data_IF_927480646733
#
_entry.id   IF_927480646733
#
_cell.length_a   1.000
_cell.length_b   1.000
_cell.length_c   1.000
_cell.angle_alpha   90.00
_cell.angle_beta   90.00
_cell.angle_gamma   90.00
#
_symmetry.space_group_name_H-M   'P 1'
#
loop_
_entity.id
_entity.type
_entity.pdbx_description
1 polymer ?
#
# COMPACT_ATOMS: atom_id res chain seq x y z
N UNK A 1 3.02 -26.56 13.97
CA UNK A 1 1.86 -25.83 12.81
C UNK A 1 2.55 -25.06 11.59
N UNK A 2 2.91 -25.85 10.26
CA UNK A 2 3.80 -25.20 9.08
C UNK A 2 3.10 -24.22 8.50
N UNK A 3 3.23 -22.92 8.71
CA UNK A 3 3.09 -21.62 7.94
C UNK A 3 3.43 -22.02 6.43
N UNK A 4 2.37 -22.40 5.39
CA UNK A 4 2.32 -22.56 4.65
C UNK A 4 3.05 -21.27 3.73
N UNK A 5 3.59 -21.04 3.23
CA UNK A 5 4.32 -20.08 2.44
C UNK A 5 3.15 -19.30 1.42
N UNK A 6 2.72 -18.98 1.54
CA UNK A 6 1.49 -18.22 0.40
C UNK A 6 2.86 -17.77 -0.76
N UNK A 7 2.84 -18.77 -1.80
CA UNK A 7 3.17 -18.29 -2.65
C UNK A 7 3.26 -16.58 -3.25
N UNK A 8 3.97 -16.38 -3.48
CA UNK A 8 4.87 -14.95 -4.54
C UNK A 8 4.01 -15.35 -5.94
N UNK A 9 2.60 -14.24 -6.09
CA UNK A 9 2.61 -14.10 -7.69
C UNK A 9 2.90 -14.91 -8.39
N UNK A 10 2.53 -16.00 -9.11
CA UNK A 10 3.21 -17.05 -9.85
C UNK A 10 2.83 -16.38 -11.22
N UNK A 11 3.80 -14.79 -11.72
CA UNK A 11 3.64 -14.21 -12.89
C UNK A 11 4.37 -15.28 -13.90
N UNK A 12 3.85 -16.48 -13.96
CA UNK A 12 4.57 -17.14 -15.42
C UNK A 12 3.23 -16.35 -16.75
N UNK A 13 4.09 -15.32 -16.93
CA UNK A 13 3.97 -14.37 -18.22
C UNK A 13 4.25 -15.39 -19.27
N UNK A 14 3.90 -15.47 -20.40
CA UNK A 14 4.71 -15.60 -21.63
C UNK A 14 5.60 -14.87 -22.35
N UNK A 15 5.81 -13.71 -22.02
CA UNK A 15 6.71 -13.01 -22.12
C UNK A 15 7.92 -12.89 -21.13
N UNK A 16 8.95 -13.77 -21.74
CA UNK A 16 9.91 -14.08 -21.19
C UNK A 16 11.05 -12.55 -20.84
N UNK A 17 10.87 -11.99 -21.70
CA UNK A 17 11.89 -10.37 -21.34
C UNK A 17 10.90 -9.50 -19.79
N UNK A 18 9.70 -9.84 -20.14
CA UNK A 18 9.25 -8.64 -18.96
C UNK A 18 8.96 -9.47 -17.93
N UNK A 19 9.31 -10.96 -17.55
CA UNK A 19 9.34 -11.61 -16.29
C UNK A 19 10.99 -11.66 -15.91
N UNK A 20 11.85 -11.54 -17.07
CA UNK A 20 13.58 -11.42 -16.15
C UNK A 20 13.32 -9.75 -16.02
N UNK A 21 12.76 -8.66 -16.38
CA UNK A 21 12.81 -7.36 -16.20
C UNK A 21 12.56 -7.13 -14.53
N UNK A 22 11.34 -7.99 -14.08
CA UNK A 22 10.68 -7.84 -13.20
C UNK A 22 11.39 -8.49 -12.14
N UNK A 23 11.55 -9.96 -13.05
CA UNK A 23 13.23 -10.63 -12.32
C UNK A 23 14.19 -10.28 -11.60
N UNK A 24 14.88 -9.55 -12.45
CA UNK A 24 16.17 -8.35 -12.34
C UNK A 24 15.78 -7.41 -11.12
N UNK A 25 14.45 -6.72 -11.34
CA UNK A 25 14.48 -5.66 -10.62
C UNK A 25 13.62 -6.42 -9.13
N UNK A 26 13.13 -7.58 -8.68
CA UNK A 26 13.23 -8.27 -7.24
C UNK A 26 14.22 -8.69 -6.54
N UNK A 27 15.74 -9.19 -8.18
CA UNK A 27 16.59 -9.55 -7.02
C UNK A 27 17.56 -8.19 -7.14
N UNK A 28 17.81 -7.42 -7.93
CA UNK A 28 18.33 -5.98 -7.36
C UNK A 28 17.89 -5.21 -6.23
N UNK A 29 16.46 -5.38 -5.70
CA UNK A 29 15.77 -5.30 -4.72
C UNK A 29 16.31 -5.89 -3.09
N UNK A 30 16.60 -7.31 -3.70
CA UNK A 30 16.67 -8.64 -2.68
C UNK A 30 18.00 -7.99 -2.28
N UNK A 31 19.00 -8.02 -3.34
CA UNK A 31 20.41 -7.85 -3.00
C UNK A 31 20.54 -6.62 -2.35
N UNK A 32 19.83 -5.33 -2.65
CA UNK A 32 19.78 -4.37 -1.70
C UNK A 32 19.80 -5.00 -0.26
N UNK A 33 18.68 -5.60 -0.03
CA UNK A 33 18.17 -5.56 1.01
C UNK A 33 19.23 -6.60 1.68
N UNK A 34 20.03 -7.29 1.16
CA UNK A 34 21.31 -8.05 1.64
C UNK A 34 22.50 -6.67 1.73
N UNK A 35 22.23 -5.78 1.69
CA UNK A 35 23.61 -4.82 1.78
C UNK A 35 24.68 -5.03 0.69
N UNK A 36 24.37 -5.44 -0.50
CA UNK A 36 24.85 -5.22 -1.87
C UNK A 36 24.86 -4.39 -2.55
N UNK A 37 23.64 -3.25 -2.36
CA UNK A 37 23.80 -1.76 -2.94
C UNK A 37 23.18 -1.23 -1.93
N UNK A 38 23.70 0.16 -1.76
CA UNK A 38 23.04 1.30 -1.15
C UNK A 38 21.77 1.79 -1.65
N UNK A 39 20.83 0.94 -0.34
CA UNK A 39 19.55 1.25 -0.33
C UNK A 39 19.25 2.54 1.00
N UNK A 40 19.14 3.62 0.06
CA UNK A 40 18.88 5.13 1.63
C UNK A 40 17.24 5.10 1.33
N UNK A 41 17.59 4.76 3.19
CA UNK A 41 15.96 5.05 3.10
C UNK A 41 16.01 5.67 4.52
N UNK A 42 15.41 6.73 4.74
CA UNK A 42 15.69 7.71 5.53
C UNK A 42 13.85 7.41 6.68
N UNK A 43 14.40 6.47 8.00
CA UNK A 43 13.16 6.38 8.48
C UNK A 43 12.96 7.03 9.19
N UNK A 44 13.20 8.45 9.34
CA UNK A 44 12.91 8.97 10.71
C UNK A 44 11.10 9.50 10.77
N UNK A 45 10.66 9.21 9.99
CA UNK A 45 8.91 10.01 10.00
C UNK A 45 9.05 11.24 9.60
N UNK A 46 9.98 11.77 9.63
CA UNK A 46 9.84 13.36 8.89
C UNK A 46 9.69 14.17 7.82
N UNK A 47 8.69 14.90 7.37
CA UNK A 47 8.48 15.20 5.86
C UNK A 47 9.47 14.92 4.99
N UNK A 48 9.60 14.24 3.99
CA UNK A 48 10.66 13.82 3.08
C UNK A 48 11.62 12.64 2.90
N UNK A 49 11.56 12.56 4.90
CA UNK A 49 12.56 10.98 5.17
C UNK A 49 11.98 10.21 4.65
N UNK A 50 10.90 9.37 4.06
CA UNK A 50 10.43 8.30 3.50
C UNK A 50 10.88 7.95 1.93
N UNK A 51 11.88 8.36 1.58
CA UNK A 51 11.90 8.56 -0.04
C UNK A 51 12.88 7.06 -0.06
N UNK A 52 12.89 6.20 -0.98
CA UNK A 52 13.40 5.30 -1.26
C UNK A 52 14.11 5.49 -2.56
N UNK A 53 15.53 5.29 -2.70
CA UNK A 53 16.26 4.85 -4.32
C UNK A 53 17.03 3.74 -3.92
N UNK A 54 16.90 3.03 -4.88
CA UNK A 54 18.65 2.23 -5.20
C UNK A 54 19.52 3.05 -6.17
N UNK A 55 20.50 3.15 -5.64
CA UNK A 55 21.89 4.17 -6.31
C UNK A 55 22.08 2.75 -7.36
N UNK A 56 22.25 3.50 -8.69
CA UNK A 56 22.17 3.05 -10.34
C UNK A 56 20.86 2.41 -10.44
N UNK A 57 20.15 2.20 -9.84
CA UNK A 57 18.63 2.02 -10.81
C UNK A 57 17.67 3.40 -10.96
N UNK A 58 17.47 4.12 -10.10
CA UNK A 58 16.91 5.60 -10.04
C UNK A 58 16.77 6.15 -9.12
N UNK A 59 16.70 7.24 -8.96
CA UNK A 59 15.96 8.20 -8.35
C UNK A 59 14.39 8.13 -7.96
N UNK A 60 14.21 8.61 -6.10
CA UNK A 60 12.87 8.71 -6.25
C UNK A 60 12.70 10.30 -6.49
N UNK A 61 11.76 10.43 -7.41
CA UNK A 61 11.35 11.31 -7.59
C UNK A 61 9.54 12.12 -7.40
N UNK A 62 9.82 13.26 -6.76
CA UNK A 62 8.10 13.55 -6.44
C UNK A 62 8.19 14.47 -7.69
N UNK A 63 7.00 14.72 -8.20
CA UNK A 63 6.53 15.25 -9.55
C UNK A 63 5.56 16.58 -9.07
N UNK A 64 6.49 17.80 -9.18
CA UNK A 64 5.36 19.09 -8.75
C UNK A 64 4.20 18.74 -8.52
N UNK A 65 3.31 19.10 -8.07
CA UNK A 65 1.60 19.22 -7.96
C UNK A 65 1.19 18.22 -7.47
N UNK A 66 1.92 16.53 -7.13
CA UNK A 66 1.38 15.55 -6.50
C UNK A 66 1.16 15.51 -5.64
N UNK A 67 -0.09 15.05 -5.33
CA UNK A 67 -0.53 14.46 -3.90
C UNK A 67 0.50 13.80 -3.51
N UNK A 68 0.91 14.13 -1.98
CA UNK A 68 1.87 13.33 -0.98
C UNK A 68 1.43 13.20 0.04
N UNK A 69 1.30 12.10 1.36
CA UNK A 69 1.39 11.94 2.09
C UNK A 69 2.25 12.97 3.02
N UNK A 70 1.71 13.02 4.18
CA UNK A 70 2.73 13.59 5.04
C UNK A 70 4.22 13.37 5.20
N UNK A 71 4.33 12.27 5.20
CA UNK A 71 5.73 11.36 4.60
C UNK A 71 6.13 11.39 3.03
N UNK A 72 6.01 12.44 2.00
CA UNK A 72 5.89 12.45 0.47
C UNK A 72 5.52 11.20 0.06
N UNK A 73 5.11 10.09 0.15
CA UNK A 73 4.48 9.22 -0.60
C UNK A 73 3.95 9.96 -1.30
N UNK A 74 3.70 9.79 -2.54
CA UNK A 74 3.01 10.21 -3.62
C UNK A 74 1.42 9.28 -3.62
N UNK A 75 0.48 9.87 -3.55
CA UNK A 75 -0.72 9.69 -3.63
C UNK A 75 -1.57 9.59 -5.18
N UNK A 76 -1.11 8.50 -5.72
CA UNK A 76 -1.76 8.35 -7.42
C UNK A 76 -2.65 7.03 -7.62
N UNK A 77 -4.10 6.81 -7.09
CA UNK A 77 -5.05 5.85 -6.84
C UNK A 77 -4.79 5.41 -8.41
N UNK A 78 -4.95 6.64 -9.39
CA UNK A 78 -5.06 6.13 -10.95
C UNK A 78 -4.02 4.94 -11.40
N UNK A 79 -2.77 4.96 -10.80
CA UNK A 79 -1.67 4.06 -11.03
C UNK A 79 -1.88 2.37 -10.64
N UNK A 80 -2.67 2.35 -9.62
CA UNK A 80 -3.37 1.11 -9.37
C UNK A 80 -4.27 0.51 -10.29
N UNK A 81 -5.10 1.36 -11.02
CA UNK A 81 -5.89 0.97 -11.95
C UNK A 81 -5.12 0.36 -13.36
N UNK A 82 -4.20 1.45 -14.15
CA UNK A 82 -3.38 0.71 -14.54
C UNK A 82 -2.48 -0.51 -14.67
N UNK A 83 -1.71 -0.82 -13.59
CA UNK A 83 -1.46 -1.80 -12.87
C UNK A 83 -1.93 -2.78 -13.33
N UNK A 84 -3.74 -3.03 -13.04
CA UNK A 84 -4.71 -3.91 -12.78
C UNK A 84 -4.66 -4.37 -14.19
N UNK A 85 -5.01 -3.26 -14.74
CA UNK A 85 -5.26 -3.36 -16.21
C UNK A 85 -3.96 -4.21 -17.47
N UNK A 86 -3.09 -3.35 -16.67
CA UNK A 86 -1.90 -4.03 -17.47
C UNK A 86 -1.54 -6.00 -16.92
N UNK A 87 -2.01 -6.00 -15.97
CA UNK A 87 -1.89 -7.41 -15.68
C UNK A 87 -2.64 -8.09 -16.11
N UNK A 88 -4.01 -7.56 -16.53
CA UNK A 88 -4.72 -8.32 -17.34
C UNK A 88 -4.36 -8.79 -18.49
N UNK A 89 -3.74 -7.25 -19.25
CA UNK A 89 -3.50 -7.65 -21.15
C UNK A 89 -1.94 -8.75 -20.72
N UNK A 90 -1.12 -8.35 -20.01
CA UNK A 90 0.10 -8.45 -20.15
C UNK A 90 0.43 -10.15 -19.48
N UNK A 91 -0.87 -10.36 -18.76
CA UNK A 91 -0.67 -11.91 -18.10
C UNK A 91 -2.59 -12.63 -18.18
N UNK A 92 -2.32 -12.91 -19.59
CA UNK A 92 -3.92 -13.58 -19.78
C UNK A 92 -4.46 -14.70 -19.10
N UNK A 93 -3.34 -15.54 -18.34
CA UNK A 93 -3.61 -16.79 -18.13
C UNK A 93 -4.03 -16.78 -16.41
N UNK A 94 -3.98 -14.94 -15.86
CA UNK A 94 -3.97 -15.17 -14.39
C UNK A 94 -5.55 -15.44 -14.03
N UNK A 95 -5.44 -15.77 -12.99
CA UNK A 95 -7.03 -16.41 -12.25
C UNK A 95 -7.74 -15.43 -11.69
N UNK A 96 -6.98 -14.79 -10.05
CA UNK A 96 -7.34 -13.61 -9.60
C UNK A 96 -6.60 -12.81 -9.28
N UNK A 97 -6.99 -11.40 -8.64
CA UNK A 97 -5.81 -10.64 -8.11
C UNK A 97 -6.46 -10.68 -6.74
N UNK A 98 -5.71 -10.66 -5.68
CA UNK A 98 -6.02 -9.86 -4.91
C UNK A 98 -4.65 -8.30 -4.12
N UNK A 99 -5.54 -7.42 -4.13
CA UNK A 99 -4.37 -6.26 -3.61
C UNK A 99 -4.69 -6.92 -2.30
N UNK A 100 -3.16 -6.86 -1.36
CA UNK A 100 -3.09 -7.61 0.02
C UNK A 100 -2.49 -7.04 0.41
N UNK A 101 -2.32 -5.81 0.35
CA UNK A 101 -1.72 -4.58 0.74
C UNK A 101 -2.34 -3.31 0.31
N UNK A 102 -2.68 -2.28 0.71
CA UNK A 102 -2.81 -1.04 -0.02
C UNK A 102 -3.13 -0.08 1.66
N UNK A 103 -2.79 1.22 2.25
CA UNK A 103 -3.20 2.33 2.64
C UNK A 103 -1.92 2.96 2.88
N UNK A 104 -2.24 3.91 3.72
CA UNK A 104 -1.04 4.84 4.21
C UNK A 104 -1.14 5.70 5.57
N UNK A 105 0.14 5.76 5.84
CA UNK A 105 0.77 6.73 6.94
C UNK A 105 -0.07 7.84 7.15
N UNK A 106 -0.16 8.03 8.03
CA UNK A 106 -0.67 9.57 8.56
C UNK A 106 -0.85 9.92 10.10
N UNK A 107 -0.30 11.06 10.21
CA UNK A 107 -0.57 11.25 11.94
C UNK A 107 -1.75 11.94 12.39
N UNK A 108 -1.91 10.92 12.75
CA UNK A 108 -3.37 11.01 13.84
C UNK A 108 -3.01 11.77 14.95
N UNK A 109 -4.25 12.56 15.06
CA UNK A 109 -4.42 13.17 16.25
C UNK A 109 -5.60 12.83 17.17
N UNK A 110 -5.35 12.06 18.45
CA UNK A 110 -5.95 11.61 19.56
C UNK A 110 -6.03 12.80 20.46
N UNK A 111 -7.56 12.99 20.05
CA UNK A 111 -8.36 13.64 20.99
C UNK A 111 -9.39 13.38 21.59
N UNK A 112 -9.65 13.36 23.10
CA UNK A 112 -10.43 12.68 24.00
C UNK A 112 -11.34 11.39 23.37
N UNK A 113 -10.65 10.19 22.79
CA UNK A 113 -10.89 9.30 22.86
C UNK A 113 -10.99 9.11 20.95
N UNK A 114 -11.40 10.00 20.14
CA UNK A 114 -11.56 10.28 19.18
C UNK A 114 -10.45 10.49 18.16
N UNK A 115 -10.56 9.80 16.79
CA UNK A 115 -9.11 10.22 15.73
C UNK A 115 -10.39 10.73 14.90
N UNK A 116 -10.19 11.56 14.15
CA UNK A 116 -10.65 11.81 12.65
C UNK A 116 -9.34 11.92 11.67
N UNK A 117 -9.64 10.77 11.08
CA UNK A 117 -8.45 10.51 9.95
C UNK A 117 -9.39 10.22 8.53
N UNK A 118 -10.35 11.73 8.15
CA UNK A 118 -10.66 12.03 7.20
C UNK A 118 -9.48 12.19 5.89
N UNK A 119 -8.54 12.03 5.69
CA UNK A 119 -7.71 11.62 4.42
C UNK A 119 -7.34 10.18 4.65
N UNK A 120 -7.31 9.66 5.30
CA UNK A 120 -6.67 8.06 5.57
C UNK A 120 -8.46 7.57 4.82
N UNK A 121 -9.54 8.01 4.60
CA UNK A 121 -10.74 7.69 4.68
C UNK A 121 -11.00 8.11 2.80
N UNK A 122 -10.34 9.12 2.73
CA UNK A 122 -9.72 9.80 1.38
C UNK A 122 -9.41 9.02 0.29
N UNK A 123 -8.09 8.39 0.93
CA UNK A 123 -7.06 7.73 0.50
C UNK A 123 -7.61 6.31 -0.25
N UNK A 124 -8.06 5.92 1.00
CA UNK A 124 -8.55 4.36 0.34
C UNK A 124 -9.94 4.61 -0.65
N UNK A 125 -11.20 5.39 -0.25
CA UNK A 125 -12.25 5.87 -1.30
C UNK A 125 -11.85 5.95 -2.96
N UNK A 126 -10.64 6.61 -3.09
CA UNK A 126 -9.91 6.74 -4.07
C UNK A 126 -9.37 5.73 -4.78
N UNK A 127 -8.40 4.57 -3.94
CA UNK A 127 -8.16 3.39 -4.47
C UNK A 127 -9.07 2.42 -4.98
N UNK A 128 -10.10 1.86 -3.82
CA UNK A 128 -11.41 1.54 -3.98
C UNK A 128 -12.19 1.78 -5.60
N UNK A 129 -12.36 2.62 -5.53
CA UNK A 129 -13.05 3.49 -6.87
C UNK A 129 -12.54 2.88 -8.22
N UNK A 130 -11.06 3.41 -8.13
CA UNK A 130 -10.42 3.19 -9.02
C UNK A 130 -9.90 1.33 -9.72
N UNK A 131 -10.26 0.57 -8.21
CA UNK A 131 -10.24 -0.84 -8.74
C UNK A 131 -11.59 -1.28 -9.23
N UNK A 132 -12.76 -0.15 -8.48
CA UNK A 132 -13.87 -0.63 -9.23
C UNK A 132 -13.93 -0.96 -10.67
N UNK A 133 -13.19 0.52 -11.34
CA UNK A 133 -13.23 0.78 -12.26
C UNK A 133 -12.54 -0.22 -13.29
N UNK A 134 -11.90 -0.82 -12.62
CA UNK A 134 -10.62 -1.62 -13.18
C UNK A 134 -11.58 -3.19 -13.26
N UNK A 135 -12.79 -3.39 -12.26
CA UNK A 135 -13.04 -4.62 -12.47
C UNK A 135 -14.70 -4.37 -13.44
N UNK A 136 -15.19 -3.15 -13.81
CA UNK A 136 -15.75 -2.72 -14.77
C UNK A 136 -14.83 -3.01 -15.62
N UNK A 137 -13.71 -2.27 -16.20
CA UNK A 137 -12.56 -2.91 -17.83
C UNK A 137 -12.76 -4.48 -17.23
N UNK A 138 -13.28 -5.59 -16.61
CA UNK A 138 -13.08 -6.86 -17.01
C UNK A 138 -12.07 -7.79 -16.14
N UNK A 139 -11.33 -6.86 -14.94
CA UNK A 139 -10.22 -7.29 -14.33
C UNK A 139 -10.85 -8.50 -12.92
N UNK A 140 -10.28 -9.36 -13.20
CA UNK A 140 -10.65 -10.10 -11.89
C UNK A 140 -10.29 -10.10 -10.78
N UNK A 141 -10.51 -8.91 -10.04
CA UNK A 141 -10.12 -8.53 -8.41
C UNK A 141 -11.02 -9.15 -7.51
N UNK A 142 -10.42 -9.67 -6.87
CA UNK A 142 -10.90 -11.28 -6.02
C UNK A 142 -11.23 -10.58 -4.39
N UNK A 143 -10.36 -9.93 -3.99
CA UNK A 143 -10.25 -9.25 -3.15
C UNK A 143 -9.02 -7.96 -2.67
N UNK A 144 -9.12 -7.29 -1.59
CA UNK A 144 -8.61 -5.92 -1.31
C UNK A 144 -8.36 -6.24 0.36
N UNK A 145 -7.08 -5.44 0.45
CA UNK A 145 -7.01 -5.73 2.32
C UNK A 145 -5.84 -4.07 2.72
N UNK A 146 -6.93 -3.63 3.92
CA UNK A 146 -5.95 -2.52 4.06
C UNK A 146 -5.00 -2.53 4.94
N UNK A 147 -3.85 -2.31 4.46
CA UNK A 147 -2.87 -1.57 5.48
C UNK A 147 -2.90 -0.90 6.39
N UNK A 148 -3.57 -1.00 7.74
CA UNK A 148 -3.28 -2.16 8.19
C UNK A 148 -4.60 -1.98 9.05
N UNK A 149 -4.95 -3.01 10.10
CA UNK A 149 -5.84 -3.11 11.07
C UNK A 149 -5.89 -2.49 11.84
N UNK A 150 -4.58 -2.46 12.55
CA UNK A 150 -3.79 -1.52 13.51
C UNK A 150 -3.00 -0.74 13.21
N UNK A 151 -2.33 0.11 14.36
CA UNK A 151 -0.89 0.86 14.16
C UNK A 151 -0.25 -0.26 14.68
N UNK A 152 0.82 -0.52 14.54
CA UNK A 152 2.01 -1.35 14.39
C UNK A 152 3.44 -0.80 14.13
N UNK A 153 4.36 -1.52 14.52
CA UNK A 153 5.79 -1.39 14.61
C UNK A 153 6.36 -1.78 12.95
N UNK A 154 6.99 -0.50 12.47
CA UNK A 154 7.26 -0.33 10.88
C UNK A 154 8.75 -0.53 10.95
N UNK A 155 9.10 -1.82 9.99
CA UNK A 155 10.63 -2.21 10.02
C UNK A 155 11.38 -0.81 9.81
N UNK A 156 10.98 -0.01 8.99
CA UNK A 156 11.92 1.11 8.91
C UNK A 156 11.03 2.56 9.49
N UNK A 157 9.99 2.31 9.88
CA UNK A 157 9.41 3.83 10.49
C UNK A 157 9.71 3.62 11.96
N UNK A 158 9.36 2.74 12.92
CA UNK A 158 9.23 1.91 14.29
C UNK A 158 8.02 2.19 14.34
N UNK A 159 7.39 3.37 15.32
CA UNK A 159 6.70 3.76 16.09
C UNK A 159 6.00 5.11 15.25
N UNK A 160 6.76 5.83 14.40
CA UNK A 160 6.78 7.50 14.03
C UNK A 160 5.49 7.46 13.34
N UNK A 161 5.01 6.54 12.47
CA UNK A 161 4.17 6.43 11.63
C UNK A 161 3.00 5.46 12.29
N UNK A 162 1.50 5.84 11.80
CA UNK A 162 0.31 5.22 12.03
C UNK A 162 -0.32 4.78 10.98
N UNK A 163 -0.61 3.53 10.70
CA UNK A 163 -0.99 3.22 9.17
C UNK A 163 -2.28 2.64 9.60
N UNK A 164 -2.92 2.26 11.01
CA UNK A 164 -3.79 1.35 11.23
C UNK A 164 -5.01 1.98 11.08
N UNK A 165 -6.66 0.95 11.25
CA UNK A 165 -7.60 1.50 10.75
C UNK A 165 -7.91 1.80 12.59
N UNK A 166 -7.21 0.89 13.54
CA UNK A 166 -7.27 1.29 15.09
C UNK A 166 -6.07 2.24 15.70
N UNK A 167 -6.44 2.76 16.46
CA UNK A 167 -4.71 4.11 17.06
C UNK A 167 -5.10 2.57 17.75
N UNK A 168 -3.67 2.68 18.30
CA UNK A 168 -2.91 1.66 19.23
C UNK A 168 -2.14 2.75 20.22
N UNK A 169 -2.81 2.92 21.58
CA UNK A 169 -2.15 3.61 22.44
C UNK A 169 -0.67 2.32 23.06
N UNK A 170 0.33 2.81 22.59
CA UNK A 170 1.65 1.62 22.50
C UNK A 170 2.19 1.78 23.81
N UNK A 171 1.71 2.52 25.01
CA UNK A 171 2.36 2.22 26.21
C UNK A 171 1.18 1.55 27.29
N UNK A 172 -0.45 1.28 26.63
CA UNK A 172 -0.98 0.75 27.63
C UNK A 172 -1.95 -0.13 26.54
N UNK A 173 -1.42 0.00 25.35
CA UNK A 173 -1.92 -1.40 24.55
C UNK A 173 -3.14 -1.32 24.46
N UNK A 174 -3.82 -0.34 25.22
CA UNK A 174 -5.18 0.06 23.98
C UNK A 174 -5.61 0.55 22.85
N UNK A 175 -6.58 0.01 22.02
CA UNK A 175 -7.35 -0.63 20.95
C UNK A 175 -8.37 0.87 20.83
N UNK A 176 -8.31 1.79 20.08
CA UNK A 176 -9.33 2.79 19.83
C UNK A 176 -9.74 2.87 17.65
N UNK A 177 -10.83 2.58 17.69
CA UNK A 177 -11.16 2.66 16.50
C UNK A 177 -11.47 3.93 15.88
N UNK A 178 -10.70 4.59 14.74
CA UNK A 178 -10.82 6.05 13.82
C UNK A 178 -11.79 5.91 13.27
N UNK A 179 -12.13 7.23 12.78
CA UNK A 179 -13.40 7.65 11.91
C UNK A 179 -13.45 6.35 10.21
N UNK A 180 -12.20 6.04 10.06
CA UNK A 180 -11.95 4.75 9.29
C UNK A 180 -12.04 3.90 9.30
N UNK A 181 -12.15 3.24 10.62
CA UNK A 181 -12.51 2.00 10.77
C UNK A 181 -13.99 1.94 10.75
N UNK A 182 -15.32 2.90 11.36
CA UNK A 182 -16.38 2.97 11.31
C UNK A 182 -16.82 2.89 9.44
N UNK A 183 -15.58 3.80 8.79
CA UNK A 183 -16.13 3.48 7.42
C UNK A 183 -15.74 2.89 6.61
N UNK A 184 -14.80 2.01 6.63
CA UNK A 184 -14.24 0.88 6.38
C UNK A 184 -15.62 -0.22 6.76
N UNK A 185 -15.89 -0.32 8.09
CA UNK A 185 -17.04 -1.57 8.44
C UNK A 185 -18.16 -1.24 7.46
N UNK A 186 -18.58 0.34 7.37
CA UNK A 186 -19.66 0.60 6.50
C UNK A 186 -19.84 0.09 5.27
N UNK A 187 -18.48 0.22 4.66
CA UNK A 187 -18.37 -0.22 3.02
C UNK A 187 -18.73 -1.46 2.65
N UNK A 188 -17.41 -2.44 4.32
CA UNK A 188 -17.91 -3.89 3.88
C UNK A 188 -19.30 -4.64 3.93
N UNK A 189 -20.29 -3.90 5.32
CA UNK A 189 -21.67 -4.28 4.88
C UNK A 189 -22.84 -4.14 3.94
N UNK A 190 -22.26 -2.65 3.30
CA UNK A 190 -23.33 -1.93 2.54
C UNK A 190 -22.83 -2.44 1.16
N UNK A 191 -21.65 -2.50 0.73
CA UNK A 191 -20.69 -2.59 -0.96
C UNK A 191 -20.78 -1.44 -1.18
N UNK A 192 -21.11 -0.25 -0.69
CA UNK A 192 -21.19 1.16 -1.03
C UNK A 192 -20.42 1.85 -0.77
N UNK A 193 -19.56 2.30 -1.97
CA UNK A 193 -18.69 3.68 -1.98
C UNK A 193 -19.53 4.71 -1.94
N UNK A 194 -20.03 5.14 -0.36
CA UNK A 194 -20.19 6.52 -0.31
C UNK A 194 -19.40 7.77 -0.75
N UNK A 195 -19.90 8.60 -0.86
CA UNK A 195 -19.28 10.05 -1.31
C UNK A 195 -18.87 10.47 -0.37
#
# INVERSE_FOLDING_TARGET
>A
MRLRRTSAIDLRCPNLHQAERASSVIEQFLRAAEGENDIHHNGTGEKGSSRWFLKGVGESCVRTGTPTTDWDWIIYPEGLYDLLLRIKNDCPNYKKIYVTENGMGYKDDFVDGYIDDAPRIDYLRQHLTWIHRAIEGGVNVAGYFVWSLQDQFSWTNGYNKRYGLFYVDFETQKRYPKASAYWFKNLAETGLLEA
#
